data_IF_404809942553
#
_entry.id   IF_404809942553
#
_cell.length_a   1.000
_cell.length_b   1.000
_cell.length_c   1.000
_cell.angle_alpha   90.00
_cell.angle_beta   90.00
_cell.angle_gamma   90.00
#
_symmetry.space_group_name_H-M   'P 1'
#
loop_
_entity.id
_entity.type
_entity.pdbx_description
1 polymer ?
#
# COMPACT_ATOMS: atom_id res chain seq x y z
N UNK A 1 9.14 44.32 17.63
CA UNK A 1 9.29 43.26 16.86
C UNK A 1 9.51 42.12 17.44
N UNK A 2 8.31 40.99 17.57
CA UNK A 2 8.61 39.80 18.12
C UNK A 2 9.15 38.65 17.46
N UNK A 3 10.17 38.16 17.47
CA UNK A 3 10.92 36.99 16.66
C UNK A 3 10.24 36.17 16.86
N UNK A 4 9.91 35.73 15.46
CA UNK A 4 9.53 34.15 15.10
C UNK A 4 10.46 32.79 15.67
N UNK A 5 9.90 32.23 16.47
CA UNK A 5 10.36 30.75 16.45
C UNK A 5 10.36 29.73 15.77
N UNK A 6 10.78 29.44 14.96
CA UNK A 6 11.06 28.50 14.10
C UNK A 6 11.49 27.14 15.01
N UNK A 7 10.24 26.44 14.98
CA UNK A 7 10.00 25.08 15.91
C UNK A 7 10.39 24.32 14.24
N UNK A 8 12.06 23.60 14.55
CA UNK A 8 12.29 22.51 14.02
C UNK A 8 11.69 21.35 14.97
N UNK A 9 10.70 20.84 14.06
CA UNK A 9 10.18 19.80 14.18
C UNK A 9 11.23 18.69 13.90
N UNK A 10 12.06 18.06 14.92
CA UNK A 10 13.35 17.00 15.27
C UNK A 10 12.47 15.85 14.90
N UNK A 11 12.71 15.24 13.49
CA UNK A 11 12.09 13.82 13.45
C UNK A 11 12.97 12.70 14.43
N UNK A 12 12.11 12.54 15.30
CA UNK A 12 12.29 11.57 16.23
C UNK A 12 12.70 10.56 15.87
N UNK A 13 14.09 10.46 15.33
CA UNK A 13 14.72 8.61 14.71
C UNK A 13 14.78 7.75 15.66
N UNK A 14 13.62 6.41 14.91
CA UNK A 14 13.28 5.85 15.94
C UNK A 14 14.62 4.79 16.36
N UNK A 15 14.94 5.26 17.55
CA UNK A 15 16.72 4.22 17.67
C UNK A 15 16.06 3.47 18.77
N UNK A 16 16.35 2.29 18.17
CA UNK A 16 16.66 1.33 19.32
C UNK A 16 18.32 1.11 19.87
N UNK A 17 18.32 0.26 20.70
CA UNK A 17 19.46 0.34 21.31
C UNK A 17 19.79 -1.53 21.48
N UNK A 18 21.23 -2.21 21.60
CA UNK A 18 21.22 -3.51 21.10
C UNK A 18 21.74 -4.18 22.72
N UNK A 19 21.07 -4.92 23.23
CA UNK A 19 20.78 -5.47 24.74
C UNK A 19 22.37 -5.97 25.18
N UNK A 20 23.07 -5.41 26.59
CA UNK A 20 24.34 -5.88 26.74
C UNK A 20 24.71 -7.01 26.50
N UNK A 21 24.21 -8.02 25.95
CA UNK A 21 25.06 -9.48 25.25
C UNK A 21 25.66 -9.24 24.15
N UNK A 22 25.08 -7.96 23.77
CA UNK A 22 25.90 -7.65 22.17
C UNK A 22 24.65 -8.69 21.18
N UNK A 23 24.75 -8.58 19.91
CA UNK A 23 23.94 -8.68 18.93
C UNK A 23 25.13 -9.45 17.59
N UNK A 24 24.56 -10.34 17.04
CA UNK A 24 24.93 -10.37 15.52
C UNK A 24 23.90 -9.76 14.36
N UNK A 25 24.89 -9.18 14.30
CA UNK A 25 23.81 -8.79 13.03
C UNK A 25 24.10 -9.56 11.45
N UNK A 26 22.36 -9.70 11.16
CA UNK A 26 22.37 -10.78 10.20
C UNK A 26 22.37 -10.16 8.92
N UNK A 27 22.46 -11.14 7.72
CA UNK A 27 22.07 -10.53 6.03
C UNK A 27 20.43 -10.75 6.33
N UNK A 28 19.46 -11.43 6.89
CA UNK A 28 18.18 -11.56 6.41
C UNK A 28 17.34 -12.12 8.08
N UNK A 29 16.52 -12.49 8.02
CA UNK A 29 15.75 -12.49 8.85
C UNK A 29 15.03 -14.45 8.91
N UNK A 30 16.18 -15.37 9.17
CA UNK A 30 15.62 -16.75 9.01
C UNK A 30 16.89 -17.21 10.02
N UNK A 31 17.26 -18.76 10.06
CA UNK A 31 18.00 -19.40 11.21
C UNK A 31 18.99 -19.51 11.00
N UNK A 32 19.44 -19.67 9.25
CA UNK A 32 20.80 -19.95 8.71
C UNK A 32 20.87 -18.82 7.85
N UNK A 33 20.54 -17.62 8.26
CA UNK A 33 20.98 -16.21 8.09
C UNK A 33 22.77 -16.00 8.74
N UNK A 34 23.71 -15.56 7.51
CA UNK A 34 24.75 -15.29 7.99
C UNK A 34 24.87 -13.65 8.24
N UNK A 35 25.89 -14.27 9.37
CA UNK A 35 26.57 -12.49 10.79
C UNK A 35 27.24 -12.02 9.65
N UNK A 36 26.86 -10.32 9.13
CA UNK A 36 27.85 -10.19 8.65
C UNK A 36 28.61 -9.06 9.34
N UNK A 37 28.05 -9.32 10.16
CA UNK A 37 29.15 -7.85 11.75
C UNK A 37 28.48 -8.50 13.23
N UNK A 38 29.17 -8.25 13.96
CA UNK A 38 28.64 -8.30 15.37
C UNK A 38 28.54 -6.87 16.37
N UNK A 39 27.18 -6.68 16.55
CA UNK A 39 27.47 -5.45 17.61
C UNK A 39 27.48 -5.62 18.86
N UNK A 40 28.06 -4.80 19.89
CA UNK A 40 28.66 -4.52 21.10
C UNK A 40 27.03 -4.70 21.52
N UNK A 41 26.79 -4.75 23.14
CA UNK A 41 25.99 -4.05 23.85
C UNK A 41 25.96 -2.61 23.94
N UNK A 42 24.91 -1.91 24.17
CA UNK A 42 24.49 -0.47 24.03
C UNK A 42 24.78 -0.43 22.87
N UNK A 43 24.84 -0.56 21.84
CA UNK A 43 25.09 -0.12 20.52
C UNK A 43 23.37 0.65 19.78
N UNK A 44 23.64 2.03 19.90
CA UNK A 44 22.26 2.62 19.20
C UNK A 44 22.06 2.41 17.75
N UNK A 45 21.28 1.83 17.55
CA UNK A 45 20.97 1.28 16.38
C UNK A 45 19.60 2.33 15.48
N UNK A 46 19.69 2.37 14.63
CA UNK A 46 18.58 3.07 14.01
C UNK A 46 17.68 2.23 13.12
N UNK A 47 15.74 1.84 13.55
CA UNK A 47 15.42 0.86 13.14
C UNK A 47 14.49 1.36 11.91
N UNK A 48 15.08 0.47 10.66
CA UNK A 48 14.63 1.20 9.56
C UNK A 48 12.87 0.07 9.45
N UNK A 49 12.88 -1.31 9.43
CA UNK A 49 11.98 -1.68 9.18
C UNK A 49 11.93 -3.08 10.33
N UNK A 50 10.28 -3.50 10.23
CA UNK A 50 10.12 -5.05 11.13
C UNK A 50 9.50 -5.97 10.04
N UNK A 51 10.21 -7.17 10.35
CA UNK A 51 9.70 -8.32 9.56
C UNK A 51 9.10 -9.32 10.65
N UNK A 52 8.53 -10.13 10.44
CA UNK A 52 7.69 -11.27 10.71
C UNK A 52 9.06 -13.01 9.58
N UNK A 53 9.87 -13.20 10.21
CA UNK A 53 10.25 -14.59 9.99
C UNK A 53 10.43 -16.21 10.46
N UNK A 54 10.69 -16.94 10.10
CA UNK A 54 10.57 -18.02 10.51
C UNK A 54 11.34 -18.30 12.22
N UNK A 55 12.16 -17.13 12.51
CA UNK A 55 12.80 -17.03 13.58
C UNK A 55 12.36 -15.96 14.62
N UNK A 56 11.50 -15.60 14.28
CA UNK A 56 10.15 -14.88 14.84
C UNK A 56 10.24 -13.00 14.11
N UNK A 57 10.55 -12.39 14.98
CA UNK A 57 10.42 -10.43 14.52
C UNK A 57 11.64 -10.52 13.86
N UNK A 58 12.38 -10.32 12.78
CA UNK A 58 13.52 -9.37 13.23
C UNK A 58 13.56 -7.79 12.88
N UNK A 59 14.23 -7.15 13.12
CA UNK A 59 14.03 -5.16 12.64
C UNK A 59 15.46 -5.44 11.95
N UNK A 60 15.16 -4.58 10.70
CA UNK A 60 16.65 -4.28 10.02
C UNK A 60 17.06 -2.80 10.87
N UNK A 61 18.21 -2.99 11.12
CA UNK A 61 18.75 -1.48 11.87
C UNK A 61 19.95 -1.41 10.76
N UNK A 62 20.28 0.10 11.03
CA UNK A 62 21.74 0.65 10.53
C UNK A 62 22.01 0.79 11.81
N UNK A 63 23.55 0.52 11.56
CA UNK A 63 24.57 1.13 13.03
C UNK A 63 25.90 1.75 12.23
N UNK A 64 26.23 2.86 11.79
CA UNK A 64 26.88 4.25 11.01
C UNK A 64 26.70 3.66 10.14
N UNK A 65 27.83 2.83 9.35
CA UNK A 65 27.89 1.97 7.68
C UNK A 65 27.25 0.83 7.54
N UNK A 66 27.24 -0.04 8.72
CA UNK A 66 26.49 -1.26 8.68
C UNK A 66 25.30 -1.26 8.93
N UNK A 67 24.42 -2.32 8.30
CA UNK A 67 22.74 -2.76 8.56
C UNK A 67 23.08 -4.06 8.01
N UNK A 68 21.69 -4.71 8.82
CA UNK A 68 21.65 -6.27 8.81
C UNK A 68 20.35 -5.89 9.94
N UNK A 69 20.05 -7.16 10.08
CA UNK A 69 18.96 -7.82 11.02
C UNK A 69 19.34 -8.32 12.22
N UNK A 70 18.24 -7.82 13.34
CA UNK A 70 18.53 -8.09 14.42
C UNK A 70 17.47 -8.77 15.09
N UNK A 71 17.26 -9.52 16.34
CA UNK A 71 16.10 -10.33 16.39
C UNK A 71 15.36 -9.28 17.42
N UNK A 72 13.92 -9.46 17.68
CA UNK A 72 12.97 -8.65 18.97
C UNK A 72 13.71 -8.76 19.89
N UNK A 73 14.30 -9.86 20.50
CA UNK A 73 14.85 -10.04 21.66
C UNK A 73 16.72 -9.70 21.83
N UNK A 74 17.14 -8.91 20.86
CA UNK A 74 18.34 -8.35 20.44
C UNK A 74 18.19 -7.04 21.10
N UNK A 75 17.14 -6.55 20.88
CA UNK A 75 16.62 -5.26 21.28
C UNK A 75 15.79 -4.63 22.46
N UNK A 76 16.09 -3.04 22.54
CA UNK A 76 15.48 -2.81 23.87
C UNK A 76 14.87 -1.30 23.16
N UNK A 77 13.97 -0.44 23.54
CA UNK A 77 13.67 1.19 23.18
C UNK A 77 12.56 0.79 21.73
N UNK A 78 12.49 -0.42 21.69
CA UNK A 78 11.33 -0.32 20.28
C UNK A 78 10.53 0.22 20.46
N UNK A 79 9.46 0.59 21.44
CA UNK A 79 8.32 1.26 21.95
C UNK A 79 7.58 2.48 20.96
N UNK A 80 8.82 2.94 20.91
CA UNK A 80 8.83 4.43 19.98
C UNK A 80 8.40 3.82 18.35
N UNK A 81 9.60 2.81 18.16
CA UNK A 81 9.47 2.36 16.66
C UNK A 81 8.05 1.84 16.50
N UNK A 82 7.66 1.14 17.43
CA UNK A 82 6.21 0.47 18.03
C UNK A 82 4.93 1.40 17.15
N UNK A 83 5.25 2.47 17.83
CA UNK A 83 4.43 3.71 18.42
C UNK A 83 4.53 4.22 16.87
N UNK A 84 5.34 4.89 16.55
CA UNK A 84 5.98 5.02 15.36
C UNK A 84 5.32 4.26 13.92
N UNK A 85 5.22 2.75 14.03
CA UNK A 85 4.70 1.91 13.53
C UNK A 85 2.91 1.87 13.58
N UNK A 86 2.24 1.87 14.29
CA UNK A 86 0.88 2.28 15.00
C UNK A 86 0.72 3.51 14.60
N UNK A 87 0.95 4.77 14.89
CA UNK A 87 0.47 5.68 14.32
C UNK A 87 1.56 6.10 12.16
N UNK A 88 1.90 5.63 11.98
CA UNK A 88 2.48 5.84 10.73
C UNK A 88 0.73 5.91 9.93
N UNK A 89 0.99 7.25 8.94
CA UNK A 89 -0.18 7.50 8.11
C UNK A 89 -0.07 6.90 6.36
N UNK A 90 0.54 5.72 6.87
CA UNK A 90 0.45 4.24 5.94
C UNK A 90 -0.51 4.37 5.85
N UNK A 91 -1.40 4.75 6.82
CA UNK A 91 -2.93 4.11 7.00
C UNK A 91 -3.48 5.14 6.36
N UNK A 92 -3.58 5.90 5.84
CA UNK A 92 -4.74 6.91 5.80
C UNK A 92 -5.12 6.66 3.97
N UNK A 93 -3.82 6.00 2.68
CA UNK A 93 -5.14 5.69 2.13
C UNK A 93 -5.26 4.46 2.15
N UNK A 94 -4.91 3.84 2.25
CA UNK A 94 -5.52 2.22 2.80
C UNK A 94 -7.15 2.39 3.23
N UNK A 95 -7.10 3.26 4.71
CA UNK A 95 -7.85 3.73 5.49
C UNK A 95 -9.12 4.80 4.77
N UNK A 96 -8.63 5.25 3.77
CA UNK A 96 -9.49 6.19 3.27
C UNK A 96 -10.51 5.55 1.90
N UNK A 97 -9.21 4.23 1.90
CA UNK A 97 -10.37 3.76 0.69
C UNK A 97 -11.02 2.57 1.57
N UNK A 98 -11.01 1.98 2.65
CA UNK A 98 -11.64 1.29 3.24
C UNK A 98 -12.80 2.07 3.62
N UNK A 99 -12.79 3.22 4.39
CA UNK A 99 -13.80 4.19 4.68
C UNK A 99 -15.02 4.76 3.07
N UNK A 100 -14.11 4.65 2.12
CA UNK A 100 -14.76 5.10 1.07
C UNK A 100 -15.97 3.83 0.61
N UNK A 101 -15.35 2.44 0.43
CA UNK A 101 -15.67 1.31 0.62
C UNK A 101 -17.15 0.99 2.02
N UNK A 102 -16.97 1.77 3.13
CA UNK A 102 -17.85 1.31 4.23
C UNK A 102 -18.77 2.51 3.80
N UNK A 103 -18.56 3.58 3.80
CA UNK A 103 -19.59 4.88 3.58
C UNK A 103 -20.89 4.09 1.93
N UNK A 104 -19.83 3.70 0.79
CA UNK A 104 -20.73 3.33 -0.05
C UNK A 104 -21.33 2.06 -0.19
N UNK A 105 -21.05 1.46 1.27
CA UNK A 105 -22.19 0.35 1.72
C UNK A 105 -23.42 0.74 2.42
N UNK A 106 -23.08 2.05 3.61
CA UNK A 106 -24.27 2.57 4.06
C UNK A 106 -25.03 3.12 3.21
N UNK A 107 -24.52 3.62 1.80
CA UNK A 107 -25.52 4.56 1.29
C UNK A 107 -26.34 3.29 0.27
N UNK A 108 -25.91 2.66 -0.01
CA UNK A 108 -26.34 1.24 -0.71
C UNK A 108 -27.76 0.80 0.03
N UNK A 109 -27.37 0.69 1.51
CA UNK A 109 -28.41 0.31 2.58
C UNK A 109 -29.46 1.11 2.78
N UNK A 110 -28.86 2.39 3.05
CA UNK A 110 -29.84 3.10 2.99
C UNK A 110 -31.30 3.92 1.57
N UNK A 111 -30.62 3.51 0.46
CA UNK A 111 -31.40 3.66 -0.68
C UNK A 111 -32.46 2.66 -0.83
N UNK A 112 -31.63 1.23 -0.31
CA UNK A 112 -32.71 -0.25 -0.48
C UNK A 112 -33.98 0.31 0.90
N UNK A 113 -33.75 1.36 2.04
CA UNK A 113 -34.20 1.46 3.22
C UNK A 113 -35.94 2.31 2.77
N UNK A 114 -35.17 2.81 1.66
CA UNK A 114 -35.94 4.04 1.71
C UNK A 114 -37.09 3.47 0.39
N UNK A 115 -37.02 2.10 -0.57
CA UNK A 115 -37.64 2.46 -1.68
C UNK A 115 -39.50 2.12 -0.78
N UNK A 116 -40.46 2.67 -1.66
CA UNK A 116 -41.16 2.57 -1.60
C UNK A 116 -42.22 0.87 -1.98
N UNK A 117 -42.65 0.44 -1.39
CA UNK A 117 -43.85 -1.28 -1.72
C UNK A 117 -42.46 -1.97 -1.82
N UNK A 118 -40.98 -2.28 -1.44
CA UNK A 118 -40.19 -3.40 -1.32
C UNK A 118 -40.70 -4.69 -0.79
N UNK A 119 -41.22 -5.44 -1.55
CA UNK A 119 -41.39 -7.04 -0.84
C UNK A 119 -40.26 -6.93 -0.36
N UNK A 120 -40.04 -7.53 0.89
CA UNK A 120 -38.55 -7.69 2.25
C UNK A 120 -38.09 -9.06 1.46
N UNK A 121 -38.98 -9.96 0.53
CA UNK A 121 -38.29 -10.87 -0.55
C UNK A 121 -38.23 -11.00 -2.02
N UNK A 122 -38.08 -9.42 -1.93
CA UNK A 122 -38.06 -9.64 -3.58
C UNK A 122 -36.63 -7.69 -3.78
N UNK A 123 -36.49 -6.89 -2.65
CA UNK A 123 -36.32 -5.97 -2.50
C UNK A 123 -34.62 -5.57 -2.10
N UNK A 124 -33.84 -6.20 -3.03
CA UNK A 124 -32.44 -6.25 -2.99
C UNK A 124 -31.94 -5.14 -2.76
N UNK A 125 -30.45 -5.08 -2.39
CA UNK A 125 -29.46 -3.75 -3.51
C UNK A 125 -29.56 -3.99 -5.16
N UNK A 126 -29.38 -3.36 -6.04
CA UNK A 126 -28.81 -3.42 -7.39
C UNK A 126 -27.45 -4.43 -7.31
N UNK A 127 -28.05 -5.92 -7.46
CA UNK A 127 -27.30 -7.30 -7.60
C UNK A 127 -25.41 -6.75 -7.96
N UNK A 128 -25.55 -5.59 -9.52
CA UNK A 128 -24.42 -5.63 -9.57
C UNK A 128 -23.18 -4.46 -8.97
N UNK A 129 -24.26 -3.72 -8.09
CA UNK A 129 -23.71 -2.83 -6.97
C UNK A 129 -23.05 -3.72 -5.84
N UNK A 130 -23.85 -4.80 -5.72
CA UNK A 130 -23.46 -5.78 -4.91
C UNK A 130 -22.31 -6.51 -5.32
N UNK A 131 -22.08 -6.94 -6.42
CA UNK A 131 -21.13 -7.45 -7.31
C UNK A 131 -19.99 -6.63 -7.55
N UNK A 132 -19.96 -5.30 -8.10
CA UNK A 132 -18.87 -4.44 -7.98
C UNK A 132 -18.24 -4.38 -6.85
N UNK A 133 -18.58 -4.44 -5.34
CA UNK A 133 -18.18 -3.89 -4.34
C UNK A 133 -17.84 -5.78 -4.12
N UNK A 134 -18.17 -6.64 -3.71
CA UNK A 134 -17.54 -7.67 -3.88
C UNK A 134 -16.11 -8.06 -4.60
N UNK A 135 -16.12 -7.89 -5.36
CA UNK A 135 -15.23 -7.83 -6.66
C UNK A 135 -13.95 -6.76 -5.99
N UNK A 136 -14.34 -5.63 -5.63
CA UNK A 136 -13.13 -4.95 -5.00
C UNK A 136 -12.70 -5.44 -3.61
N UNK A 137 -13.36 -5.94 -2.92
CA UNK A 137 -13.36 -6.36 -1.57
C UNK A 137 -12.36 -7.64 -1.73
N UNK A 138 -12.74 -8.29 -2.67
CA UNK A 138 -11.87 -9.92 -3.04
C UNK A 138 -10.57 -9.14 -4.02
N UNK A 139 -10.28 -7.97 -4.21
CA UNK A 139 -9.12 -7.46 -5.00
C UNK A 139 -9.37 -8.17 -6.30
N UNK A 140 -10.28 -7.53 -7.04
CA UNK A 140 -10.52 -7.62 -8.69
C UNK A 140 -11.10 -6.22 -9.07
N UNK A 141 -10.18 -5.27 -9.14
CA UNK A 141 -10.68 -4.17 -9.24
C UNK A 141 -10.86 -3.81 -10.90
N UNK A 142 -10.41 -4.74 -11.63
CA UNK A 142 -10.37 -4.61 -12.63
C UNK A 142 -11.96 -5.19 -13.37
N UNK A 143 -12.03 -6.36 -12.93
CA UNK A 143 -13.63 -6.83 -13.21
C UNK A 143 -14.14 -5.93 -12.63
N UNK A 144 -14.13 -5.81 -11.52
CA UNK A 144 -15.31 -4.44 -10.57
C UNK A 144 -15.65 -3.10 -11.57
N UNK A 145 -14.19 -2.83 -11.99
CA UNK A 145 -14.49 -1.65 -13.03
C UNK A 145 -15.41 -2.25 -14.32
N UNK A 146 -15.50 -3.33 -14.83
CA UNK A 146 -15.74 -3.31 -16.73
C UNK A 146 -17.00 -3.73 -15.90
N UNK A 147 -17.67 -3.91 -14.92
CA UNK A 147 -19.07 -4.55 -14.13
C UNK A 147 -19.78 -3.42 -14.47
N UNK A 148 -19.19 -2.41 -13.52
CA UNK A 148 -19.51 -1.04 -12.92
C UNK A 148 -20.01 -0.36 -14.77
N UNK A 149 -18.96 -0.28 -15.49
CA UNK A 149 -18.70 0.66 -16.62
C UNK A 149 -19.76 -0.03 -17.66
N UNK A 150 -20.44 -1.48 -17.75
CA UNK A 150 -21.23 -2.30 -18.62
C UNK A 150 -22.13 -2.51 -18.56
N UNK A 151 -22.88 -2.19 -16.94
CA UNK A 151 -23.99 -2.16 -16.60
C UNK A 151 -24.58 -1.18 -15.70
N UNK A 152 -23.80 -0.62 -15.01
CA UNK A 152 -23.84 0.27 -13.99
C UNK A 152 -23.95 1.76 -14.44
N UNK A 153 -23.19 2.12 -15.37
CA UNK A 153 -22.64 3.57 -16.11
C UNK A 153 -23.96 3.48 -17.06
N UNK A 154 -24.25 2.33 -17.94
CA UNK A 154 -24.84 2.45 -18.92
C UNK A 154 -26.60 2.44 -18.56
N UNK A 155 -27.34 2.24 -17.13
CA UNK A 155 -28.71 2.48 -16.72
C UNK A 155 -28.07 4.32 -15.75
N UNK A 156 -27.15 4.05 -15.34
CA UNK A 156 -27.27 5.43 -14.12
C UNK A 156 -25.65 6.21 -14.41
N UNK A 157 -25.56 6.69 -15.93
CA UNK A 157 -24.31 7.50 -16.38
C UNK A 157 -23.81 8.51 -15.09
N UNK A 158 -24.64 9.16 -14.60
CA UNK A 158 -24.47 10.12 -14.13
C UNK A 158 -24.96 10.41 -12.61
N UNK A 159 -24.98 8.80 -11.99
CA UNK A 159 -24.85 9.22 -10.42
C UNK A 159 -23.69 9.13 -9.66
N UNK A 160 -23.77 9.79 -9.04
CA UNK A 160 -22.21 10.14 -8.38
C UNK A 160 -21.94 8.81 -7.11
N UNK A 161 -22.74 7.98 -6.84
CA UNK A 161 -22.54 6.48 -6.09
C UNK A 161 -21.45 5.95 -6.77
N UNK A 162 -22.15 5.85 -8.34
CA UNK A 162 -21.75 5.02 -9.86
C UNK A 162 -20.54 5.40 -9.88
N UNK A 163 -20.25 6.78 -9.99
CA UNK A 163 -18.99 7.30 -10.43
C UNK A 163 -17.87 7.13 -9.22
N UNK A 164 -18.26 7.36 -8.31
CA UNK A 164 -17.54 7.15 -6.89
C UNK A 164 -16.82 5.72 -6.75
N UNK A 165 -17.52 4.69 -7.55
CA UNK A 165 -16.97 3.61 -7.24
C UNK A 165 -15.85 3.14 -8.37
N UNK A 166 -16.74 3.35 -9.77
CA UNK A 166 -15.94 3.28 -10.80
C UNK A 166 -14.64 4.23 -10.53
N UNK A 167 -14.54 4.78 -10.20
CA UNK A 167 -13.16 5.88 -10.07
C UNK A 167 -12.12 4.97 -8.99
N UNK A 168 -13.10 4.22 -7.76
CA UNK A 168 -12.18 3.59 -6.89
C UNK A 168 -11.81 2.40 -7.28
N UNK A 169 -12.59 1.63 -8.10
CA UNK A 169 -12.38 0.42 -9.24
C UNK A 169 -10.95 0.73 -9.72
N UNK A 170 -11.68 1.52 -10.49
CA UNK A 170 -10.24 2.15 -11.98
C UNK A 170 -8.68 2.39 -11.16
N UNK A 171 -8.66 3.33 -9.55
CA UNK A 171 -7.50 3.48 -8.95
C UNK A 171 -6.63 2.53 -8.48
N UNK A 172 -7.48 1.57 -8.02
CA UNK A 172 -7.13 0.09 -7.46
C UNK A 172 -6.75 -0.66 -8.54
N UNK A 173 -7.31 -0.66 -9.93
CA UNK A 173 -6.94 -1.26 -11.18
C UNK A 173 -5.41 -0.12 -12.00
N UNK A 174 -4.67 0.30 -11.20
CA UNK A 174 -3.69 1.19 -11.82
C UNK A 174 -4.02 1.86 -12.87
N UNK A 175 -5.45 2.94 -13.19
CA UNK A 175 -5.95 3.63 -14.07
C UNK A 175 -6.25 4.78 -13.42
N UNK A 176 -5.66 5.58 -12.62
CA UNK A 176 -5.18 6.42 -11.94
C UNK A 176 -5.56 7.70 -13.41
N UNK A 177 -5.72 7.88 -14.22
CA UNK A 177 -6.00 8.73 -14.87
C UNK A 177 -7.72 8.51 -15.49
N UNK A 178 -8.04 7.55 -15.84
CA UNK A 178 -9.89 6.48 -15.53
C UNK A 178 -10.17 7.78 -14.09
N UNK A 179 -9.71 7.34 -13.00
CA UNK A 179 -10.07 7.46 -11.81
C UNK A 179 -10.37 8.79 -11.56
N UNK A 180 -9.81 9.81 -11.73
CA UNK A 180 -9.57 10.92 -11.34
C UNK A 180 -10.59 11.41 -12.81
N UNK A 181 -10.99 10.82 -13.76
CA UNK A 181 -12.29 11.19 -14.31
C UNK A 181 -13.18 10.94 -14.23
N UNK A 182 -13.35 9.73 -13.42
CA UNK A 182 -14.92 9.44 -13.15
C UNK A 182 -15.09 10.59 -11.62
N UNK A 183 -14.22 10.13 -10.73
CA UNK A 183 -13.94 11.18 -9.44
C UNK A 183 -14.22 12.43 -9.95
N UNK A 184 -13.94 13.24 -10.46
CA UNK A 184 -14.28 14.72 -10.97
C UNK A 184 -15.52 14.96 -11.32
N UNK A 185 -16.44 14.23 -12.52
CA UNK A 185 -17.68 13.94 -12.51
C UNK A 185 -18.28 13.94 -11.75
N UNK A 186 -18.24 12.81 -10.72
CA UNK A 186 -18.75 12.05 -9.25
C UNK A 186 -18.95 13.62 -8.87
N UNK A 187 -18.07 14.51 -8.71
CA UNK A 187 -17.92 15.72 -7.60
C UNK A 187 -18.64 17.00 -8.46
N UNK A 188 -18.32 17.04 -9.58
CA UNK A 188 -19.23 18.48 -10.42
C UNK A 188 -21.17 17.82 -10.24
N UNK A 189 -21.86 16.75 -9.93
CA UNK A 189 -22.81 16.17 -9.60
C UNK A 189 -23.26 16.42 -8.29
N UNK A 190 -22.33 16.04 -7.25
CA UNK A 190 -22.57 15.82 -5.97
C UNK A 190 -20.96 16.09 -5.16
N UNK A 191 -21.12 17.06 -4.16
CA UNK A 191 -19.56 17.16 -3.32
C UNK A 191 -19.66 16.31 -2.28
N UNK A 192 -18.58 15.87 -2.42
CA UNK A 192 -17.84 14.63 -1.59
C UNK A 192 -16.77 14.80 -1.08
N UNK A 193 -16.57 15.42 0.25
CA UNK A 193 -15.06 15.19 1.16
C UNK A 193 -14.18 14.19 0.83
N UNK A 194 -14.71 13.04 0.71
CA UNK A 194 -13.49 11.68 1.02
C UNK A 194 -13.51 11.33 -0.75
N UNK A 195 -14.33 11.57 -1.65
CA UNK A 195 -13.78 11.38 -2.94
C UNK A 195 -13.25 12.50 -3.36
N UNK A 196 -13.54 14.01 -2.97
CA UNK A 196 -12.42 15.04 -3.06
C UNK A 196 -10.76 14.78 -2.75
N UNK A 197 -10.78 14.25 -1.73
CA UNK A 197 -9.31 13.23 -0.82
C UNK A 197 -8.39 12.51 -1.43
N UNK A 198 -9.41 11.45 -2.44
CA UNK A 198 -9.13 10.75 -2.91
C UNK A 198 -8.30 11.21 -4.10
N UNK A 199 -9.37 12.51 -4.39
CA UNK A 199 -8.78 12.66 -6.76
C UNK A 199 -7.77 13.56 -6.17
N UNK A 200 -7.84 14.29 -4.65
CA UNK A 200 -6.52 15.21 -4.72
C UNK A 200 -4.82 14.36 -4.48
N UNK A 201 -5.64 12.99 -3.91
CA UNK A 201 -4.10 11.66 -3.83
C UNK A 201 -3.97 11.50 -4.89
N UNK A 202 -5.26 10.73 -5.62
CA UNK A 202 -4.34 10.40 -7.19
C UNK A 202 -3.50 11.31 -8.16
N UNK A 203 -4.06 12.82 -7.89
CA UNK A 203 -3.65 13.46 -8.73
C UNK A 203 -2.51 13.92 -8.43
N UNK A 204 -1.81 13.93 -7.31
CA UNK A 204 -0.39 13.88 -6.51
C UNK A 204 0.18 12.83 -6.87
N UNK A 205 -0.07 11.97 -7.05
CA UNK A 205 0.72 10.07 -7.07
C UNK A 205 0.84 10.54 -9.15
N UNK A 206 -0.31 10.49 -9.72
CA UNK A 206 0.21 11.00 -11.23
C UNK A 206 1.03 11.89 -11.34
N UNK A 207 0.87 13.18 -10.73
CA UNK A 207 2.14 14.34 -11.15
C UNK A 207 3.51 13.52 -10.96
N UNK A 208 3.72 13.01 -9.75
CA UNK A 208 4.74 12.48 -9.37
C UNK A 208 5.65 10.73 -9.63
N UNK A 209 4.58 10.46 -10.86
CA UNK A 209 4.95 9.30 -10.91
C UNK A 209 5.49 9.15 -12.82
N UNK A 210 6.84 8.48 -12.38
CA UNK A 210 7.74 8.32 -12.79
C UNK A 210 7.85 7.45 -13.78
N UNK A 211 7.15 6.27 -13.68
CA UNK A 211 7.46 5.07 -13.87
C UNK A 211 6.54 4.51 -15.33
N UNK A 212 7.63 5.33 -16.44
CA UNK A 212 7.25 4.93 -17.85
C UNK A 212 7.51 3.11 -18.10
N UNK A 213 8.02 2.74 -17.80
CA UNK A 213 8.54 0.98 -18.17
C UNK A 213 7.81 0.00 -17.64
N UNK A 214 7.18 -0.71 -18.31
CA UNK A 214 6.46 -2.17 -17.80
C UNK A 214 7.32 -3.26 -18.25
N UNK A 215 7.28 -4.12 -17.37
CA UNK A 215 7.39 -6.00 -17.32
C UNK A 215 6.20 -6.39 -16.84
N UNK A 216 6.04 -7.56 -17.62
CA UNK A 216 5.06 -8.57 -17.62
C UNK A 216 5.35 -9.84 -16.67
N UNK A 217 4.91 -10.06 -15.66
CA UNK A 217 4.72 -11.25 -15.09
C UNK A 217 3.49 -12.51 -15.59
N UNK A 218 3.59 -13.47 -15.06
CA UNK A 218 2.46 -14.60 -14.33
C UNK A 218 1.75 -13.92 -13.85
N UNK A 219 1.75 -12.90 -12.23
CA UNK A 219 0.81 -12.45 -11.17
C UNK A 219 0.88 -11.23 -11.28
N UNK A 220 2.24 -10.76 -11.60
CA UNK A 220 2.31 -9.02 -11.57
C UNK A 220 2.14 -8.25 -12.77
N UNK A 221 2.23 -7.28 -13.06
CA UNK A 221 2.75 -6.31 -13.99
C UNK A 221 3.91 -5.11 -12.72
N UNK A 222 5.31 -5.36 -13.23
CA UNK A 222 6.05 -4.04 -12.84
C UNK A 222 6.02 -2.99 -13.29
N UNK A 223 5.65 -2.00 -13.19
CA UNK A 223 6.05 -0.51 -13.15
C UNK A 223 7.16 0.49 -12.58
N UNK A 224 8.14 0.20 -13.81
CA UNK A 224 9.45 1.35 -12.65
C UNK A 224 9.79 2.26 -14.04
N UNK A 225 10.77 2.95 -13.14
CA UNK A 225 11.41 3.98 -14.01
C UNK A 225 12.80 3.65 -14.73
N UNK A 226 13.08 3.32 -15.55
CA UNK A 226 14.14 2.35 -16.27
C UNK A 226 15.59 3.69 -16.41
N UNK A 227 15.82 4.73 -15.97
CA UNK A 227 16.71 5.63 -16.00
C UNK A 227 16.88 4.94 -14.23
N UNK A 228 16.03 4.96 -13.37
CA UNK A 228 16.25 4.78 -11.84
C UNK A 228 16.67 3.72 -11.54
N UNK A 229 15.91 2.34 -12.01
CA UNK A 229 15.81 1.07 -11.45
C UNK A 229 16.06 0.31 -13.46
N UNK A 230 17.40 -0.24 -13.09
CA UNK A 230 17.91 -0.72 -14.32
C UNK A 230 17.25 -2.21 -14.46
N UNK A 231 16.99 -2.79 -15.98
CA UNK A 231 16.14 -4.14 -16.24
C UNK A 231 16.47 -5.16 -15.69
N UNK A 232 17.77 -5.55 -15.42
CA UNK A 232 18.30 -6.59 -14.51
C UNK A 232 17.60 -6.37 -12.92
N UNK A 233 17.81 -5.17 -12.54
CA UNK A 233 17.09 -5.71 -10.96
C UNK A 233 15.13 -5.61 -10.89
N UNK A 234 14.75 -5.12 -12.38
CA UNK A 234 13.42 -5.29 -12.13
C UNK A 234 13.39 -6.39 -12.83
N UNK A 235 14.20 -7.00 -12.92
CA UNK A 235 13.79 -8.77 -13.32
C UNK A 235 14.03 -9.70 -12.59
N UNK A 236 14.58 -9.16 -11.87
CA UNK A 236 14.87 -9.49 -9.91
C UNK A 236 14.32 -9.55 -8.97
N UNK A 237 13.20 -8.09 -8.88
CA UNK A 237 12.11 -8.35 -8.58
C UNK A 237 11.20 -8.83 -8.61
N UNK A 238 10.36 -8.76 -9.93
CA UNK A 238 10.15 -9.33 -10.32
C UNK A 238 9.91 -11.20 -10.10
N UNK A 239 10.96 -11.87 -10.19
CA UNK A 239 10.96 -12.74 -9.79
C UNK A 239 11.14 -13.33 -8.88
N UNK A 240 11.09 -12.38 -7.71
CA UNK A 240 11.19 -12.66 -6.03
C UNK A 240 9.97 -12.39 -5.32
N UNK A 241 9.04 -11.61 -6.15
CA UNK A 241 7.80 -11.93 -6.17
C UNK A 241 6.97 -12.46 -6.41
N UNK A 242 7.10 -12.83 -7.80
CA UNK A 242 6.49 -14.47 -8.09
C UNK A 242 6.38 -15.68 -7.30
N UNK A 243 8.07 -15.94 -7.02
CA UNK A 243 8.36 -17.05 -6.05
C UNK A 243 7.93 -16.93 -5.13
N UNK A 244 7.58 -15.94 -4.10
CA UNK A 244 7.10 -15.30 -2.58
C UNK A 244 5.28 -15.93 -2.68
N UNK A 245 5.04 -14.69 -3.96
CA UNK A 245 3.50 -15.54 -4.31
C UNK A 245 3.06 -17.03 -4.25
N UNK A 246 4.14 -17.45 -5.45
CA UNK A 246 3.95 -19.10 -5.32
C UNK A 246 4.42 -19.66 -3.56
N UNK A 247 5.02 -19.44 -3.14
CA UNK A 247 5.46 -19.94 -1.32
C UNK A 247 3.70 -19.75 -1.06
N UNK A 248 3.13 -18.89 -0.85
CA UNK A 248 1.79 -18.08 -0.11
C UNK A 248 1.11 -19.04 -1.06
N UNK A 249 1.07 -19.13 -1.63
CA UNK A 249 -0.23 -19.75 -2.66
C UNK A 249 -0.47 -21.47 -2.27
N UNK A 250 1.05 -22.13 -2.35
CA UNK A 250 0.98 -23.37 -1.66
C UNK A 250 0.34 -23.68 -0.24
N UNK A 251 1.02 -22.44 0.27
CA UNK A 251 0.74 -22.74 1.71
C UNK A 251 -1.11 -22.36 2.11
N UNK A 252 -1.52 -21.29 1.59
CA UNK A 252 -2.83 -20.89 2.31
C UNK A 252 -3.96 -21.44 0.76
N UNK A 253 -3.57 -21.72 -0.91
CA UNK A 253 -4.94 -21.75 -1.39
C UNK A 253 -5.44 -20.90 -2.10
N UNK A 254 -5.14 -19.72 -1.67
CA UNK A 254 -5.75 -18.29 -1.64
C UNK A 254 -5.08 -17.70 -3.17
N UNK A 255 -5.32 -18.21 -4.39
CA UNK A 255 -4.71 -17.58 -5.54
C UNK A 255 -5.02 -16.49 -5.81
N UNK A 256 -4.76 -15.11 -7.26
CA UNK A 256 -4.51 -13.98 -7.34
C UNK A 256 -5.54 -14.31 -8.49
N UNK A 257 -6.70 -14.04 -8.18
CA UNK A 257 -7.48 -13.25 -9.72
C UNK A 257 -7.35 -12.68 -10.42
N UNK A 258 -6.64 -11.94 -10.27
CA UNK A 258 -6.24 -11.03 -11.69
C UNK A 258 -4.90 -10.40 -11.30
N UNK A 259 -4.05 -10.11 -12.26
CA UNK A 259 -2.88 -9.91 -12.18
C UNK A 259 -2.75 -8.41 -11.62
N UNK A 260 -1.89 -8.01 -10.36
CA UNK A 260 -1.66 -7.03 -9.24
C UNK A 260 -0.23 -6.38 -10.13
N UNK A 261 -0.80 -5.04 -10.02
CA UNK A 261 0.37 -3.74 -10.34
C UNK A 261 1.04 -3.75 -9.55
N UNK A 262 2.47 -3.75 -10.06
CA UNK A 262 3.53 -3.72 -9.06
C UNK A 262 4.51 -2.21 -8.89
N UNK A 263 3.72 -1.19 -8.75
CA UNK A 263 4.82 -0.10 -9.24
C UNK A 263 6.24 -0.01 -8.12
N UNK A 264 7.56 0.25 -8.71
CA UNK A 264 8.24 0.05 -8.21
C UNK A 264 8.90 1.60 -7.95
N UNK A 265 9.45 2.37 -7.41
CA UNK A 265 9.74 3.94 -7.19
C UNK A 265 11.37 3.81 -6.44
N UNK A 266 11.97 4.79 -6.51
CA UNK A 266 12.99 5.45 -5.60
C UNK A 266 12.72 5.78 -4.37
N UNK A 267 13.04 5.44 -3.56
CA UNK A 267 12.67 5.09 -1.78
C UNK A 267 12.13 6.97 -1.77
N UNK A 268 12.83 7.84 -2.25
CA UNK A 268 12.78 9.45 -2.44
C UNK A 268 11.24 9.93 -2.69
N UNK A 269 10.96 9.19 -4.06
CA UNK A 269 9.79 9.19 -4.76
C UNK A 269 8.78 8.87 -4.46
N UNK A 270 9.35 7.61 -3.73
CA UNK A 270 8.21 6.62 -2.73
C UNK A 270 7.76 7.38 -1.77
N UNK A 271 8.19 7.96 -0.48
CA UNK A 271 7.56 8.79 0.50
C UNK A 271 7.35 10.08 -0.12
N UNK A 272 7.64 10.58 -1.05
CA UNK A 272 6.88 12.07 -1.59
C UNK A 272 5.44 11.92 -2.18
N UNK A 273 4.94 10.31 -2.84
CA UNK A 273 3.59 10.11 -3.01
C UNK A 273 2.92 9.27 -2.38
N UNK A 274 3.51 8.43 -1.28
CA UNK A 274 2.56 7.60 -0.80
C UNK A 274 2.22 8.17 0.60
N UNK A 275 2.29 9.62 1.25
CA UNK A 275 2.67 9.74 2.69
C UNK A 275 3.11 8.66 3.70
N UNK A 276 3.37 8.06 2.62
CA UNK A 276 4.27 6.58 4.14
C UNK A 276 5.14 7.24 5.11
N UNK A 277 4.93 6.56 6.21
CA UNK A 277 5.93 6.54 6.91
C UNK A 277 7.32 6.42 7.13
N UNK A 278 8.58 7.02 7.22
CA UNK A 278 10.03 6.80 7.14
C UNK A 278 10.45 5.40 7.06
N UNK A 279 9.34 4.65 7.94
CA UNK A 279 9.78 2.78 8.18
C UNK A 279 8.90 1.95 6.90
N UNK A 280 8.22 2.77 6.32
CA UNK A 280 7.78 1.72 5.05
C UNK A 280 8.43 1.77 3.84
N UNK A 281 8.75 0.48 3.82
CA UNK A 281 9.07 -0.19 2.28
C UNK A 281 8.33 -0.79 0.92
N UNK A 282 6.95 -0.50 1.68
CA UNK A 282 6.19 -0.99 1.01
C UNK A 282 4.24 -0.55 1.32
N UNK A 283 3.92 -0.46 0.49
CA UNK A 283 2.42 -0.42 0.61
C UNK A 283 1.03 -1.05 -0.25
N UNK A 284 0.24 -1.09 0.14
CA UNK A 284 -0.78 -1.92 -0.94
C UNK A 284 -1.75 -1.43 -0.51
N UNK A 285 -2.91 -0.88 -1.73
CA UNK A 285 -3.54 0.12 -2.06
C UNK A 285 -4.73 -0.20 -3.27
N UNK A 286 -4.47 -1.87 -3.64
CA UNK A 286 -4.94 -2.22 -4.77
C UNK A 286 -4.04 -2.36 -5.69
N UNK A 287 -2.73 -1.66 -5.57
CA UNK A 287 -1.55 -2.02 -6.24
C UNK A 287 -0.54 -2.30 -4.90
N UNK A 288 0.96 -2.85 -5.39
CA UNK A 288 1.59 -2.46 -4.10
C UNK A 288 2.72 -1.78 -4.84
N UNK A 289 2.95 -0.90 -3.96
CA UNK A 289 3.94 0.16 -4.32
C UNK A 289 5.23 -0.49 -3.54
N UNK A 290 6.48 -0.33 -3.88
CA UNK A 290 7.08 -0.65 -3.68
C UNK A 290 8.44 0.97 -3.62
N UNK A 291 9.54 1.05 -2.09
CA UNK A 291 10.35 2.02 -2.22
C UNK A 291 11.82 1.36 -2.65
N UNK A 292 12.42 1.48 -3.71
CA UNK A 292 14.11 1.08 -4.03
C UNK A 292 15.33 1.57 -3.19
N UNK A 293 15.99 1.03 -2.75
CA UNK A 293 16.89 1.85 -1.68
C UNK A 293 18.06 1.66 -2.45
N UNK A 294 18.38 0.98 -3.63
CA UNK A 294 19.94 0.39 -4.72
C UNK A 294 20.41 -1.07 -4.47
N UNK A 295 19.77 -1.23 -3.20
CA UNK A 295 20.51 -2.75 -2.90
C UNK A 295 19.62 -3.88 -3.44
N UNK A 296 20.47 -4.74 -3.25
CA UNK A 296 20.33 -6.19 -3.42
C UNK A 296 19.06 -6.44 -2.91
N UNK A 297 18.56 -7.55 -3.87
CA UNK A 297 16.72 -8.00 -2.75
C UNK A 297 17.10 -8.94 -1.84
N UNK A 298 17.10 -8.53 -0.92
CA UNK A 298 17.55 -10.28 0.40
C UNK A 298 16.29 -11.11 0.02
N UNK A 299 16.45 -12.23 -0.56
CA UNK A 299 15.63 -13.48 -0.30
C UNK A 299 14.69 -13.63 0.81
#
# INVERSE_FOLDING_TARGET
>A
MAGVLSLLALAAATSATVREGGAGLRAGCSADAEVVARLAGGTQVEVRLSISGDIGSCYKVAAGHQSGYLLAAELTGLESFDQARRAGDERALPQMIRAEIGRLKDDLAAQVRQRPGANAAAGGADPSVEGALNLIETNQPRRALELIETDLLRTKPKDPFVLSLAGLAAYQSDQTRRALDYWAESLAVKPNPSVEALYRKAQKELAADTSRNRMYGSRFVLRFNGNEIGQGTAQEILAALNEEYARLDAALGCGLSEQTTVVVQTMDVYRAASSAAEWSGGQFDGRIRIGYEGRALTP
#
